data_IF_903812410530
#
_entry.id   IF_903812410530
#
_cell.length_a   1.000
_cell.length_b   1.000
_cell.length_c   1.000
_cell.angle_alpha   90.00
_cell.angle_beta   90.00
_cell.angle_gamma   90.00
#
_symmetry.space_group_name_H-M   'P 1'
#
loop_
_entity.id
_entity.type
_entity.pdbx_description
1 polymer ?
#
# COMPACT_ATOMS: atom_id res chain seq x y z
N UNK A 1 -3.17 24.19 32.75
CA UNK A 1 -4.45 23.62 32.25
C UNK A 1 -4.55 21.77 31.57
N UNK A 2 -4.41 20.62 32.59
CA UNK A 2 -3.70 19.48 31.72
C UNK A 2 -5.61 18.63 31.15
N UNK A 3 -5.02 18.25 29.81
CA UNK A 3 -6.63 17.95 29.11
C UNK A 3 -6.70 16.48 29.35
N UNK A 4 -7.70 16.00 29.97
CA UNK A 4 -8.53 15.15 30.19
C UNK A 4 -8.63 13.94 29.20
N UNK A 5 -7.24 13.02 29.13
CA UNK A 5 -7.44 11.84 28.87
C UNK A 5 -8.41 10.81 28.91
N UNK A 6 -9.68 10.54 28.08
CA UNK A 6 -10.39 9.23 28.63
C UNK A 6 -10.36 8.12 28.41
N UNK A 7 -9.88 7.69 29.25
CA UNK A 7 -9.63 6.42 29.56
C UNK A 7 -10.88 5.32 29.57
N UNK A 8 -10.71 4.59 28.82
CA UNK A 8 -12.17 3.10 28.68
C UNK A 8 -11.97 2.13 29.27
N UNK A 9 -12.89 1.95 30.07
CA UNK A 9 -12.39 0.66 30.82
C UNK A 9 -12.04 -1.15 30.19
N UNK A 10 -11.23 -1.45 30.29
CA UNK A 10 -10.46 -2.72 29.61
C UNK A 10 -11.48 -3.68 30.63
N UNK A 11 -12.43 -4.26 29.82
CA UNK A 11 -13.02 -5.15 30.28
C UNK A 11 -12.52 -6.99 29.85
N UNK A 12 -12.42 -7.86 30.82
CA UNK A 12 -11.56 -8.94 30.16
C UNK A 12 -12.28 -9.87 30.16
N UNK A 13 -11.35 -11.07 29.18
CA UNK A 13 -11.80 -12.41 29.13
C UNK A 13 -13.14 -12.76 28.40
N UNK A 14 -12.36 -13.00 26.88
CA UNK A 14 -13.47 -13.47 26.46
C UNK A 14 -13.14 -14.54 24.96
N UNK A 15 -12.68 -15.97 24.59
CA UNK A 15 -12.29 -16.53 23.84
C UNK A 15 -11.81 -16.72 22.56
N UNK A 16 -10.54 -17.29 23.06
CA UNK A 16 -9.45 -18.04 22.12
C UNK A 16 -10.26 -19.19 21.12
N UNK A 17 -10.85 -18.47 20.20
CA UNK A 17 -11.45 -19.38 19.08
C UNK A 17 -10.43 -20.02 18.59
N UNK A 18 -10.12 -21.12 18.45
CA UNK A 18 -9.15 -22.25 17.78
C UNK A 18 -10.39 -22.16 16.56
N UNK A 19 -9.75 -21.95 15.25
CA UNK A 19 -10.76 -21.82 14.09
C UNK A 19 -10.07 -22.97 13.10
N UNK A 20 -10.11 -24.11 13.13
CA UNK A 20 -9.26 -25.16 11.98
C UNK A 20 -10.43 -25.03 10.85
N UNK A 21 -9.47 -24.28 9.44
CA UNK A 21 -10.29 -24.16 8.45
C UNK A 21 -11.66 -23.36 8.28
N UNK A 22 -11.59 -22.38 9.04
CA UNK A 22 -12.57 -21.32 8.53
C UNK A 22 -12.14 -20.91 7.23
N UNK A 23 -12.86 -20.54 6.11
CA UNK A 23 -12.91 -19.61 4.87
C UNK A 23 -12.65 -18.21 5.49
N UNK A 24 -11.60 -17.52 5.33
CA UNK A 24 -11.41 -16.25 5.54
C UNK A 24 -12.57 -15.59 5.81
N UNK A 25 -12.40 -14.47 6.44
CA UNK A 25 -13.86 -13.45 6.54
C UNK A 25 -13.34 -12.39 5.23
N UNK A 26 -14.96 -11.88 4.80
CA UNK A 26 -14.57 -10.74 3.44
C UNK A 26 -13.72 -9.90 4.23
N UNK A 27 -12.54 -9.65 2.65
CA UNK A 27 -11.34 -9.02 2.55
C UNK A 27 -10.89 -8.54 1.52
N UNK A 28 -10.51 -7.45 0.84
CA UNK A 28 -9.73 -6.82 -0.33
C UNK A 28 -8.31 -7.19 -0.41
N UNK A 29 -7.58 -7.96 -1.51
CA UNK A 29 -6.29 -7.85 -1.63
C UNK A 29 -5.82 -6.80 -2.54
N UNK A 30 -5.07 -5.32 -1.50
CA UNK A 30 -4.52 -4.82 -2.36
C UNK A 30 -3.47 -5.17 -3.65
N UNK A 31 -3.62 -4.42 -4.74
CA UNK A 31 -2.38 -4.54 -5.74
C UNK A 31 -1.40 -3.59 -5.48
N UNK A 32 -0.37 -3.75 -6.21
CA UNK A 32 0.64 -2.53 -6.55
C UNK A 32 0.00 -1.53 -7.38
N UNK A 33 0.02 -0.47 -7.05
CA UNK A 33 -0.51 0.31 -8.32
C UNK A 33 0.05 0.45 -9.59
N UNK A 34 -0.47 0.15 -10.93
CA UNK A 34 0.18 0.80 -12.03
C UNK A 34 0.02 2.25 -12.08
N UNK A 35 1.12 2.65 -11.70
CA UNK A 35 1.49 4.74 -11.47
C UNK A 35 1.64 4.84 -13.09
N UNK A 36 2.42 3.91 -14.13
CA UNK A 36 2.75 4.88 -15.75
C UNK A 36 2.43 3.35 -16.45
N UNK A 37 2.53 3.08 -17.79
CA UNK A 37 2.45 2.67 -19.21
C UNK A 37 3.19 1.27 -18.91
N UNK A 38 4.64 1.26 -18.58
CA UNK A 38 5.57 0.78 -18.51
C UNK A 38 6.10 0.82 -17.55
N UNK A 39 5.71 0.89 -16.34
CA UNK A 39 5.83 0.47 -15.03
C UNK A 39 6.60 -0.93 -14.93
N UNK A 40 8.04 -1.29 -14.61
CA UNK A 40 8.21 -2.76 -14.15
C UNK A 40 8.32 -3.27 -13.05
N UNK A 41 8.78 -1.95 -11.88
CA UNK A 41 8.86 -2.41 -10.49
C UNK A 41 8.75 -1.36 -9.68
N UNK A 42 7.76 -1.48 -8.66
CA UNK A 42 7.34 -0.61 -7.50
C UNK A 42 8.06 -1.14 -6.23
N UNK A 43 9.04 -0.45 -5.72
CA UNK A 43 9.68 -0.85 -4.32
C UNK A 43 9.12 0.08 -3.73
N UNK A 44 8.51 -0.45 -1.92
CA UNK A 44 7.51 0.11 -1.72
C UNK A 44 8.77 1.12 0.03
N UNK A 45 8.54 2.69 -0.11
CA UNK A 45 9.65 3.01 1.05
C UNK A 45 9.04 2.63 2.38
N UNK A 46 7.70 3.01 2.16
CA UNK A 46 6.98 3.58 4.26
C UNK A 46 5.58 3.16 3.59
N UNK A 47 4.95 2.35 4.73
CA UNK A 47 3.88 2.17 5.05
C UNK A 47 3.34 3.45 6.19
N UNK A 48 2.25 4.51 6.10
CA UNK A 48 1.58 5.18 6.77
C UNK A 48 1.04 4.75 7.83
N UNK A 49 0.58 4.16 7.50
CA UNK A 49 -0.75 3.21 8.50
C UNK A 49 -0.06 1.60 9.11
N UNK A 50 -0.29 1.18 10.28
CA UNK A 50 -0.37 0.06 10.60
C UNK A 50 -0.67 -0.81 10.54
N UNK A 51 -0.90 -2.29 11.00
CA UNK A 51 -1.57 -3.06 10.99
C UNK A 51 -2.55 -3.28 12.29
N UNK A 52 -4.17 -3.54 11.73
CA UNK A 52 -5.26 -3.44 12.54
C UNK A 52 -5.54 -1.52 12.42
N UNK A 53 -4.79 -0.43 11.42
CA UNK A 53 -5.19 0.72 11.98
C UNK A 53 -6.70 0.78 10.40
N UNK A 54 -7.37 1.90 10.76
CA UNK A 54 -8.36 2.32 9.94
C UNK A 54 -8.23 3.44 8.50
N UNK A 55 -8.49 2.48 7.79
CA UNK A 55 -8.10 3.53 6.22
C UNK A 55 -9.68 3.97 5.86
N UNK A 56 -9.88 5.35 5.76
CA UNK A 56 -10.66 6.17 5.23
C UNK A 56 -10.32 6.34 3.46
N UNK A 57 -11.46 6.58 3.01
CA UNK A 57 -11.15 7.23 1.57
C UNK A 57 -9.87 8.50 1.75
N UNK A 58 -9.52 8.88 1.00
CA UNK A 58 -8.40 10.12 0.60
C UNK A 58 -7.36 9.80 1.95
N UNK A 59 -7.09 8.74 2.55
CA UNK A 59 -6.29 8.18 3.63
C UNK A 59 -4.75 7.91 2.77
N UNK A 60 -3.83 8.64 3.05
CA UNK A 60 -2.36 8.59 2.77
C UNK A 60 -1.94 7.05 3.23
N UNK A 61 -1.60 6.11 2.36
CA UNK A 61 -1.61 4.58 3.42
C UNK A 61 0.24 4.42 2.55
N UNK A 62 0.73 4.45 1.64
CA UNK A 62 1.77 4.01 1.43
C UNK A 62 2.42 4.97 1.00
N UNK A 63 4.10 5.11 0.68
CA UNK A 63 4.98 5.56 -0.31
C UNK A 63 5.63 4.57 -0.93
N UNK A 64 5.69 4.68 -1.98
CA UNK A 64 6.33 3.78 -3.51
C UNK A 64 7.30 4.46 -4.63
N UNK A 65 8.39 3.78 -4.73
CA UNK A 65 9.05 4.07 -5.78
C UNK A 65 8.71 3.10 -7.42
N UNK A 66 8.80 3.87 -8.20
CA UNK A 66 8.90 2.91 -9.44
C UNK A 66 9.79 3.26 -10.74
N UNK A 67 10.17 2.09 -11.17
CA UNK A 67 11.16 2.35 -12.17
C UNK A 67 10.58 2.30 -13.42
N UNK A 68 11.11 2.68 -14.32
CA UNK A 68 10.33 2.73 -15.10
C UNK A 68 11.17 3.41 -16.71
N UNK A 69 11.34 3.41 -17.95
CA UNK A 69 11.91 3.78 -18.70
C UNK A 69 10.84 5.70 -19.60
N UNK A 70 9.96 5.45 -19.12
CA UNK A 70 9.04 6.66 -19.53
C UNK A 70 8.51 6.99 -18.80
N UNK A 71 8.92 7.73 -17.16
CA UNK A 71 8.45 8.00 -15.88
C UNK A 71 8.74 9.72 -15.62
N UNK A 72 8.97 9.86 -16.74
CA UNK A 72 9.39 11.96 -17.16
C UNK A 72 9.65 11.91 -18.62
N UNK A 73 8.08 12.54 -19.39
CA UNK A 73 8.38 13.13 -20.85
C UNK A 73 7.36 12.69 -21.50
N UNK A 74 6.34 13.90 -21.89
CA UNK A 74 5.79 13.52 -22.93
C UNK A 74 5.87 13.80 -24.28
N UNK A 75 7.23 14.39 -24.58
CA UNK A 75 8.27 14.60 -25.31
C UNK A 75 9.23 13.30 -25.35
N UNK A 76 9.77 13.04 -26.58
CA UNK A 76 10.39 11.40 -27.11
C UNK A 76 12.15 11.89 -25.99
N UNK A 77 12.25 12.97 -26.27
CA UNK A 77 13.68 13.39 -26.09
C UNK A 77 14.13 13.39 -24.71
N UNK A 78 13.41 13.96 -23.89
CA UNK A 78 14.15 13.56 -22.25
C UNK A 78 13.76 11.94 -21.55
N UNK A 79 13.86 10.99 -22.54
CA UNK A 79 13.87 9.37 -21.63
C UNK A 79 14.92 9.39 -21.01
N UNK A 80 14.94 9.82 -19.58
CA UNK A 80 15.85 9.79 -18.42
C UNK A 80 15.52 8.16 -18.44
N UNK A 81 16.41 7.39 -18.71
CA UNK A 81 16.10 5.63 -18.18
C UNK A 81 16.19 5.00 -16.88
N UNK A 82 16.29 5.79 -15.86
CA UNK A 82 16.78 5.66 -14.68
C UNK A 82 15.89 6.58 -13.38
N UNK A 83 14.92 7.54 -13.61
CA UNK A 83 14.54 8.36 -13.32
C UNK A 83 13.08 7.54 -11.89
N UNK A 84 14.01 7.59 -10.86
CA UNK A 84 13.03 6.79 -9.53
C UNK A 84 12.18 7.98 -8.98
N UNK A 85 11.11 8.06 -9.75
CA UNK A 85 9.87 8.66 -9.16
C UNK A 85 8.85 8.19 -7.57
N UNK A 86 9.26 9.12 -6.81
CA UNK A 86 8.83 8.37 -5.61
C UNK A 86 7.11 8.97 -5.28
N UNK A 87 6.21 8.16 -4.79
CA UNK A 87 4.90 8.73 -5.19
C UNK A 87 4.27 8.25 -4.19
N UNK A 88 3.78 8.96 -3.19
CA UNK A 88 2.67 8.97 -2.23
C UNK A 88 1.30 8.22 -2.68
N UNK A 89 0.49 7.19 -1.86
CA UNK A 89 -0.54 6.65 -2.52
C UNK A 89 -1.88 7.15 -1.57
N UNK A 90 -2.62 8.07 -2.21
CA UNK A 90 -4.20 7.58 -1.60
C UNK A 90 -4.92 6.25 -1.47
N UNK A 91 -5.93 5.99 -0.72
CA UNK A 91 -6.54 4.95 -0.83
C UNK A 91 -7.76 5.49 -0.81
N UNK A 92 -9.16 4.85 -1.92
CA UNK A 92 -10.24 5.22 -1.71
C UNK A 92 -10.85 3.99 -0.74
N UNK A 93 -11.14 2.91 -1.02
CA UNK A 93 -11.53 2.02 0.45
C UNK A 93 -11.50 2.52 1.43
N UNK A 94 -12.67 1.97 2.04
CA UNK A 94 -12.58 1.89 3.76
C UNK A 94 -12.46 0.73 4.00
N UNK A 95 -11.83 0.90 5.38
CA UNK A 95 -11.58 -0.45 6.04
C UNK A 95 -10.83 -0.53 7.06
N UNK A 96 -9.89 -1.40 7.29
CA UNK A 96 -8.59 -1.83 8.39
C UNK A 96 -7.57 -2.59 7.62
N UNK A 97 -6.26 -2.22 8.05
CA UNK A 97 -5.57 -2.79 6.72
C UNK A 97 -5.19 -4.09 8.07
N UNK A 98 -5.74 -5.41 7.35
CA UNK A 98 -5.56 -7.21 8.23
C UNK A 98 -4.09 -7.51 7.99
N UNK A 99 -3.32 -7.18 6.54
CA UNK A 99 -2.28 -7.66 6.90
C UNK A 99 -1.27 -6.85 5.34
N UNK A 100 0.06 -6.84 5.55
CA UNK A 100 1.12 -6.09 5.09
C UNK A 100 1.57 -7.05 4.16
N UNK A 101 1.95 -7.82 2.90
CA UNK A 101 2.46 -8.31 2.06
C UNK A 101 3.75 -8.37 1.49
N UNK A 102 3.58 -7.09 0.75
CA UNK A 102 5.47 -6.20 0.58
C UNK A 102 5.55 -5.45 2.22
N UNK A 103 6.44 -5.97 2.70
CA UNK A 103 7.83 -4.65 3.30
C UNK A 103 8.14 -3.90 3.40
N UNK A 104 8.31 -2.68 4.19
CA UNK A 104 9.54 -1.59 3.50
C UNK A 104 10.65 -2.03 3.13
N UNK A 105 10.90 -1.80 1.85
CA UNK A 105 12.34 -2.25 1.04
C UNK A 105 11.75 -3.41 -0.07
N UNK A 106 10.95 -3.72 -0.11
CA UNK A 106 10.41 -5.03 -0.72
C UNK A 106 10.03 -4.55 -2.44
N UNK A 107 9.98 -5.35 -3.24
CA UNK A 107 9.87 -5.00 -4.73
C UNK A 107 8.50 -5.48 -5.10
N UNK A 108 7.71 -4.94 -6.03
CA UNK A 108 6.70 -5.86 -6.61
C UNK A 108 6.40 -4.93 -7.66
N UNK A 109 5.89 -5.69 -8.69
CA UNK A 109 5.79 -5.63 -10.19
C UNK A 109 4.35 -5.00 -9.90
N UNK A 110 3.72 -4.27 -11.04
CA UNK A 110 2.08 -3.95 -10.81
C UNK A 110 1.20 -5.02 -11.03
N UNK A 111 0.08 -4.91 -10.24
CA UNK A 111 -1.38 -5.59 -9.90
C UNK A 111 -0.73 -7.00 -9.04
N UNK A 112 0.16 -6.86 -8.27
CA UNK A 112 0.99 -8.03 -7.30
C UNK A 112 0.38 -7.25 -5.89
N UNK A 113 -0.09 -8.80 -4.98
CA UNK A 113 -0.70 -8.52 -4.21
C UNK A 113 0.40 -7.55 -2.68
N UNK A 114 0.12 -6.57 -2.04
CA UNK A 114 1.04 -5.81 -1.80
C UNK A 114 0.38 -5.52 0.12
N UNK A 115 -0.97 -6.03 0.29
CA UNK A 115 -1.19 -5.75 1.36
C UNK A 115 -2.97 -5.95 1.22
N UNK A 116 -3.28 -6.80 2.42
CA UNK A 116 -5.22 -7.00 2.24
C UNK A 116 -6.05 -6.23 3.47
N UNK A 117 -6.56 -5.65 3.14
CA UNK A 117 -7.84 -5.21 3.78
C UNK A 117 -8.92 -6.09 4.75
N UNK A 118 -9.75 -5.52 5.34
CA UNK A 118 -10.93 -6.43 5.91
C UNK A 118 -11.80 -5.42 6.16
N UNK A 119 -12.75 -5.49 6.36
CA UNK A 119 -14.05 -4.19 6.95
C UNK A 119 -14.38 -4.57 8.37
N UNK A 120 -13.86 -5.69 8.90
CA UNK A 120 -14.29 -5.39 10.59
C UNK A 120 -12.92 -5.84 11.46
N UNK A 121 -12.51 -4.70 12.40
CA UNK A 121 -11.02 -5.02 12.98
C UNK A 121 -11.30 -5.70 14.11
N UNK A 122 -12.49 -6.72 13.82
CA UNK A 122 -12.08 -8.05 14.57
C UNK A 122 -11.77 -9.25 14.05
N UNK A 123 -11.82 -9.19 12.16
CA UNK A 123 -11.01 -9.76 11.57
C UNK A 123 -9.67 -9.49 11.39
N UNK A 124 -8.96 -8.94 11.66
CA UNK A 124 -7.86 -8.55 11.23
C UNK A 124 -6.51 -9.70 11.87
N UNK A 125 -7.18 -10.27 13.04
CA UNK A 125 -6.49 -11.73 13.48
C UNK A 125 -6.40 -12.76 12.54
N UNK A 126 -6.97 -12.67 11.81
CA UNK A 126 -7.21 -14.04 10.99
C UNK A 126 -6.72 -13.71 10.03
N UNK A 127 -6.25 -12.96 9.07
CA UNK A 127 -5.12 -12.72 8.74
C UNK A 127 -3.97 -12.49 8.54
N UNK A 128 -3.38 -13.16 10.04
CA UNK A 128 -1.93 -12.97 10.43
C UNK A 128 -1.02 -13.48 9.67
N UNK A 129 -1.24 -15.11 8.99
CA UNK A 129 -1.02 -16.07 8.42
C UNK A 129 -1.22 -16.06 7.17
N UNK A 130 -1.99 -15.15 6.44
CA UNK A 130 -2.19 -15.15 5.50
C UNK A 130 -1.22 -15.19 4.46
N UNK A 131 -1.91 -15.92 2.93
CA UNK A 131 -0.79 -15.72 2.19
C UNK A 131 -1.33 -16.00 0.92
N UNK A 132 -1.48 -14.70 0.10
CA UNK A 132 -1.89 -14.87 -1.51
C UNK A 132 -2.25 -15.79 -2.26
N UNK A 133 -2.85 -16.34 -2.42
CA UNK A 133 -3.24 -17.73 -3.68
C UNK A 133 -3.54 -16.53 -4.79
N UNK A 134 -3.32 -15.84 -5.32
CA UNK A 134 -3.91 -14.95 -6.47
C UNK A 134 -2.14 -14.26 -6.97
N UNK A 135 -1.54 -14.30 -8.02
CA UNK A 135 -0.39 -13.92 -8.06
C UNK A 135 -0.54 -12.50 -8.66
N UNK A 136 -1.75 -12.10 -9.32
CA UNK A 136 -1.72 -10.62 -10.21
C UNK A 136 -3.89 -10.59 -9.32
N UNK A 137 -3.74 -9.74 -8.98
CA UNK A 137 -5.32 -9.25 -8.98
C UNK A 137 -5.88 -8.33 -10.31
N UNK A 138 -6.82 -8.84 -10.35
CA UNK A 138 -7.21 -8.29 -11.92
C UNK A 138 -7.16 -6.84 -12.06
N UNK A 139 -6.92 -6.10 -12.99
CA UNK A 139 -7.02 -4.81 -13.47
C UNK A 139 -7.93 -4.36 -12.65
N UNK A 140 -8.11 -3.24 -12.43
CA UNK A 140 -9.54 -1.95 -12.23
C UNK A 140 -10.08 -2.31 -10.82
N UNK A 141 -9.93 -3.65 -10.45
CA UNK A 141 -10.81 -3.93 -8.94
C UNK A 141 -9.98 -2.83 -8.39
N UNK A 142 -9.22 -1.69 -8.14
CA UNK A 142 -8.71 -0.80 -7.43
C UNK A 142 -8.87 0.18 -8.24
N UNK A 143 -8.99 1.03 -7.66
CA UNK A 143 -8.90 2.65 -8.00
C UNK A 143 -8.08 3.59 -7.09
N UNK A 144 -6.66 3.86 -7.54
CA UNK A 144 -5.66 4.40 -7.07
C UNK A 144 -5.60 5.88 -7.66
N UNK A 145 -5.33 6.69 -6.38
CA UNK A 145 -4.87 8.29 -6.60
C UNK A 145 -3.71 8.36 -6.47
N UNK A 146 -2.41 9.15 -6.85
CA UNK A 146 -1.14 8.79 -6.31
C UNK A 146 -0.69 10.40 -6.66
N UNK A 147 -0.30 10.89 -5.80
CA UNK A 147 0.95 11.94 -6.27
C UNK A 147 2.58 12.19 -6.09
N UNK A 148 2.83 12.95 -6.92
CA UNK A 148 4.24 12.87 -6.94
C UNK A 148 4.88 13.21 -5.67
N UNK A 149 5.80 12.69 -4.81
CA UNK A 149 6.80 13.50 -3.79
C UNK A 149 7.55 14.64 -4.39
N UNK A 150 7.54 15.93 -4.11
CA UNK A 150 8.16 16.76 -4.55
C UNK A 150 9.27 17.06 -4.25
N UNK A 151 10.68 16.22 -4.65
CA UNK A 151 11.75 16.01 -4.23
C UNK A 151 12.74 15.17 -5.11
N UNK A 152 12.79 15.24 -6.80
CA UNK A 152 13.52 14.92 -7.39
C UNK A 152 14.30 15.64 -7.60
N UNK A 153 15.92 15.62 -6.82
CA UNK A 153 16.90 16.52 -7.92
C UNK A 153 17.45 16.32 -8.76
N UNK A 154 17.08 16.16 -10.15
CA UNK A 154 17.86 16.16 -11.68
C UNK A 154 19.02 16.30 -11.31
N UNK A 155 19.77 15.73 -11.09
CA UNK A 155 21.09 15.78 -11.01
C UNK A 155 21.94 16.34 -12.15
N UNK A 156 21.69 17.82 -11.97
CA UNK A 156 21.77 18.52 -13.21
C UNK A 156 23.43 17.70 -13.76
N UNK A 157 23.76 17.09 -15.10
CA UNK A 157 24.61 16.83 -15.85
C UNK A 157 25.92 18.57 -16.04
N UNK A 158 26.54 18.43 -15.38
CA UNK A 158 27.67 19.54 -15.11
C UNK A 158 28.75 19.60 -16.37
N UNK A 159 28.13 20.43 -17.27
CA UNK A 159 28.74 20.90 -18.82
C UNK A 159 29.94 20.81 -18.43
N UNK A 160 31.30 20.03 -19.75
CA UNK A 160 32.23 20.20 -19.87
C UNK A 160 32.06 20.21 -21.38
#
# INVERSE_FOLDING_TARGET
MGAARRAWPRRLCGSVRSLCSASLPPHKVVPMPRLAPTMTTGKVHQWNIGIGDAISPYDLVFQVSITGPELLGNDATEKQADAVVVMEIECIEDGFLAKILAPVGADAGPDQPIAVICEDPDDVAAFANYVPSIKKVPSGQFLWQAYLVSGLEATSCSNS
#
